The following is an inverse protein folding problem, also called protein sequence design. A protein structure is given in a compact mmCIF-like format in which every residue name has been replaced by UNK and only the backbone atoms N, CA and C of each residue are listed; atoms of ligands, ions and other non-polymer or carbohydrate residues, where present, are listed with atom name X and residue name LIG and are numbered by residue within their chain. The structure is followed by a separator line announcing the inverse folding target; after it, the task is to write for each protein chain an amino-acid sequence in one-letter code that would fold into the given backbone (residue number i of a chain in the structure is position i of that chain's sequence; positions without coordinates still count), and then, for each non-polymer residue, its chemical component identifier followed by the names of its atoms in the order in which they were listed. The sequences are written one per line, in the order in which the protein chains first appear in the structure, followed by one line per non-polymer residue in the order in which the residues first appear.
data_IF_151587737732
#
_entry.id   IF_151587737732
#
_cell.length_a   1.000
_cell.length_b   1.000
_cell.length_c   1.000
_cell.angle_alpha   90.00
_cell.angle_beta   90.00
_cell.angle_gamma   90.00
#
_symmetry.space_group_name_H-M   'P 1'
#
loop_
_entity.id
_entity.type
_entity.pdbx_description
1 polymer ?
#
# COMPACT_ATOMS: atom_id res chain seq x y z
N UNK A 1 -27.11 -37.72 47.85
CA UNK A 1 -26.77 -36.57 47.61
C UNK A 1 -25.82 -35.60 47.57
N UNK A 2 -25.17 -35.54 48.61
CA UNK A 2 -23.60 -34.90 49.20
C UNK A 2 -22.61 -35.58 48.29
N UNK A 3 -22.25 -36.85 47.88
CA UNK A 3 -21.46 -36.83 46.48
C UNK A 3 -21.66 -36.48 45.14
N UNK A 4 -22.97 -36.61 44.81
CA UNK A 4 -23.32 -35.84 43.69
C UNK A 4 -22.92 -33.92 43.58
N UNK A 5 -23.08 -33.45 44.81
CA UNK A 5 -22.84 -32.10 44.64
C UNK A 5 -21.17 -32.05 44.58
N UNK A 6 -20.32 -32.86 45.74
CA UNK A 6 -18.91 -32.47 45.12
C UNK A 6 -18.07 -32.78 43.99
N UNK A 7 -18.75 -33.98 42.76
CA UNK A 7 -18.85 -34.29 41.36
C UNK A 7 -19.28 -32.72 40.77
N UNK A 8 -20.43 -31.96 40.48
CA UNK A 8 -20.89 -31.29 39.92
C UNK A 8 -19.80 -30.17 40.27
N UNK A 9 -19.42 -29.59 41.59
CA UNK A 9 -18.90 -28.60 42.05
C UNK A 9 -17.02 -29.06 41.52
N UNK A 10 -16.50 -29.88 41.44
CA UNK A 10 -15.38 -30.37 40.64
C UNK A 10 -15.30 -29.97 39.06
N UNK A 11 -16.34 -30.80 38.34
CA UNK A 11 -16.59 -30.72 36.73
C UNK A 11 -16.83 -29.06 36.56
N UNK A 12 -17.31 -28.19 37.49
CA UNK A 12 -17.42 -27.18 37.14
C UNK A 12 -16.34 -26.40 37.19
N UNK A 13 -15.33 -26.19 38.47
CA UNK A 13 -14.09 -26.02 38.58
C UNK A 13 -13.30 -26.35 37.34
N UNK A 14 -12.98 -27.27 36.85
CA UNK A 14 -12.73 -27.37 35.69
C UNK A 14 -13.48 -26.57 34.11
N UNK A 15 -14.29 -26.42 34.55
CA UNK A 15 -14.58 -26.09 32.52
C UNK A 15 -14.89 -24.01 32.75
N UNK A 16 -14.67 -23.49 34.23
CA UNK A 16 -14.97 -21.89 34.48
C UNK A 16 -13.66 -21.50 34.51
N UNK A 17 -12.44 -22.19 34.89
CA UNK A 17 -11.51 -21.56 34.54
C UNK A 17 -10.52 -21.63 33.30
N UNK A 18 -11.23 -21.16 32.36
CA UNK A 18 -10.66 -20.70 31.13
C UNK A 18 -9.05 -20.53 31.85
N UNK A 19 -7.46 -20.99 30.73
CA UNK A 19 -6.40 -21.08 30.95
C UNK A 19 -6.07 -20.04 31.35
N UNK A 20 -6.00 -19.36 32.77
CA UNK A 20 -5.06 -18.40 33.52
C UNK A 20 -3.71 -18.99 33.25
N UNK A 21 -3.19 -18.74 32.36
CA UNK A 21 -1.81 -18.07 32.24
C UNK A 21 -1.38 -16.99 32.94
N UNK A 22 -0.88 -17.73 34.20
CA UNK A 22 -0.11 -16.78 35.11
C UNK A 22 1.32 -16.64 34.85
N UNK A 23 1.62 -15.40 34.18
CA UNK A 23 3.18 -15.05 33.95
C UNK A 23 3.61 -14.23 34.95
N UNK A 24 4.26 -15.04 35.82
CA UNK A 24 4.99 -14.93 37.15
C UNK A 24 5.87 -13.76 36.97
N UNK A 25 6.53 -13.63 36.10
CA UNK A 25 7.83 -12.56 36.04
C UNK A 25 7.41 -11.72 35.58
N UNK A 26 7.23 -10.50 36.25
CA UNK A 26 7.37 -9.07 36.18
C UNK A 26 8.04 -8.40 35.35
N UNK A 27 9.91 -8.99 34.92
CA UNK A 27 10.65 -8.39 33.57
C UNK A 27 10.28 -9.45 32.66
N UNK A 28 9.16 -10.18 32.32
CA UNK A 28 8.54 -10.74 31.42
C UNK A 28 7.70 -10.07 30.49
N UNK A 29 6.90 -9.56 31.66
CA UNK A 29 5.79 -8.76 31.50
C UNK A 29 5.90 -7.28 30.93
N UNK A 30 7.00 -6.61 31.31
CA UNK A 30 7.89 -5.46 31.26
C UNK A 30 8.65 -5.54 29.99
N UNK A 31 9.18 -6.51 29.61
CA UNK A 31 9.99 -7.09 27.91
C UNK A 31 8.69 -6.61 27.02
N UNK A 32 7.49 -7.50 27.33
CA UNK A 32 6.40 -7.91 26.42
C UNK A 32 5.79 -6.53 26.43
N UNK A 33 5.41 -5.56 26.95
CA UNK A 33 5.12 -4.44 27.45
C UNK A 33 5.43 -3.21 25.96
N UNK A 34 7.38 -3.82 26.54
CA UNK A 34 8.13 -2.78 25.99
C UNK A 34 8.45 -3.04 24.62
N UNK A 35 8.25 -4.27 24.18
CA UNK A 35 8.63 -5.29 22.78
C UNK A 35 7.07 -4.34 22.24
N UNK A 36 6.11 -3.82 22.88
CA UNK A 36 4.52 -4.09 21.93
C UNK A 36 4.34 -2.57 21.85
N UNK A 37 5.46 -1.39 21.36
CA UNK A 37 4.48 -0.38 21.32
C UNK A 37 5.44 0.40 19.96
N UNK A 38 4.93 -0.16 18.70
CA UNK A 38 5.59 0.21 17.94
C UNK A 38 5.96 1.89 17.66
N UNK A 39 6.39 2.42 17.00
CA UNK A 39 6.87 3.62 17.14
C UNK A 39 7.39 4.33 15.42
N UNK A 40 7.37 3.29 14.90
CA UNK A 40 7.91 3.42 13.45
C UNK A 40 7.10 2.44 12.30
N UNK A 41 6.48 2.65 11.20
CA UNK A 41 6.61 1.42 10.22
C UNK A 41 7.13 1.70 8.78
N UNK A 42 8.13 1.19 8.16
CA UNK A 42 8.77 1.48 7.13
C UNK A 42 7.58 0.17 6.12
N UNK A 43 7.77 0.72 4.36
CA UNK A 43 7.30 -0.20 4.00
C UNK A 43 8.02 0.14 2.45
N UNK A 44 8.27 -0.77 1.14
CA UNK A 44 8.95 -1.12 0.26
C UNK A 44 8.32 -1.74 -0.64
N UNK A 45 8.08 -0.87 -1.81
CA UNK A 45 7.58 -1.97 -2.93
C UNK A 45 8.46 -1.64 -3.44
N UNK A 46 8.90 -2.59 -4.93
CA UNK A 46 9.58 -2.57 -6.13
C UNK A 46 9.71 -1.62 -7.12
N UNK A 47 8.42 -1.26 -7.29
CA UNK A 47 7.87 -0.42 -8.26
C UNK A 47 7.81 1.13 -7.55
N UNK A 48 6.87 1.01 -6.74
CA UNK A 48 6.71 2.62 -5.58
C UNK A 48 7.49 3.37 -5.63
N UNK A 49 8.64 2.74 -4.90
CA UNK A 49 9.33 3.07 -3.27
C UNK A 49 9.12 2.50 -2.25
N UNK A 50 9.57 3.80 -1.11
CA UNK A 50 9.72 3.34 0.39
C UNK A 50 8.47 4.48 1.05
N UNK A 51 7.40 4.45 2.05
CA UNK A 51 6.56 5.07 2.72
C UNK A 51 6.97 4.89 4.43
N UNK A 52 7.17 5.81 4.96
CA UNK A 52 7.21 6.41 6.37
C UNK A 52 6.17 6.55 7.23
N UNK A 53 5.84 5.50 8.11
CA UNK A 53 5.00 5.95 9.33
C UNK A 53 5.23 6.55 10.21
N UNK A 54 5.12 7.57 10.70
CA UNK A 54 5.78 8.42 11.94
C UNK A 54 4.40 9.06 12.96
N UNK A 55 3.24 8.94 12.32
CA UNK A 55 1.94 8.87 12.96
C UNK A 55 1.82 8.29 13.56
N UNK A 56 1.00 8.15 14.91
CA UNK A 56 0.85 6.93 15.83
C UNK A 56 -0.43 6.66 14.99
N UNK A 57 -1.71 6.90 14.97
CA UNK A 57 -2.57 6.73 13.94
C UNK A 57 -2.68 5.70 13.23
N UNK A 58 -1.48 5.73 12.17
CA UNK A 58 -1.86 5.12 11.26
C UNK A 58 -0.60 3.70 11.56
N UNK A 59 -0.07 3.97 12.42
CA UNK A 59 1.15 2.95 12.61
C UNK A 59 0.56 2.04 13.52
N UNK A 60 -0.61 2.46 14.40
CA UNK A 60 -1.32 1.58 15.42
C UNK A 60 -2.39 0.96 14.76
N UNK A 61 -2.58 1.47 13.50
CA UNK A 61 -3.73 0.79 12.92
C UNK A 61 -2.87 -0.41 12.00
N UNK A 62 -1.92 -0.39 11.34
CA UNK A 62 -1.03 -1.15 10.41
C UNK A 62 -0.88 -2.31 11.40
N UNK A 63 -0.31 -2.06 12.83
CA UNK A 63 0.04 -2.94 13.68
C UNK A 63 -0.67 -3.86 14.07
N UNK A 64 -2.39 -3.09 14.58
CA UNK A 64 -3.31 -4.00 14.56
C UNK A 64 -4.18 -4.81 13.56
N UNK A 65 -4.33 -4.40 12.89
CA UNK A 65 -4.42 -5.27 10.99
C UNK A 65 -3.14 -6.30 11.31
N UNK A 66 -2.00 -6.47 11.47
CA UNK A 66 -0.94 -7.16 11.34
C UNK A 66 -1.11 -8.13 12.75
N UNK A 67 -1.37 -8.02 13.99
CA UNK A 67 -1.77 -8.64 15.20
C UNK A 67 -3.23 -9.32 14.99
N UNK A 68 -4.53 -9.24 14.15
CA UNK A 68 -5.47 -9.58 13.72
C UNK A 68 -4.96 -10.93 12.74
N UNK A 69 -4.63 -10.42 11.98
CA UNK A 69 -3.60 -11.96 11.14
C UNK A 69 -3.15 -12.90 11.55
N UNK A 70 -2.29 -12.39 13.05
CA UNK A 70 -1.53 -13.49 13.45
C UNK A 70 -1.98 -13.90 15.01
N UNK A 71 -3.02 -13.54 15.45
CA UNK A 71 -3.62 -13.75 16.63
C UNK A 71 -3.99 -14.84 16.81
N UNK A 72 -4.40 -16.01 15.88
CA UNK A 72 -3.74 -17.53 16.35
C UNK A 72 -2.98 -17.87 14.94
N UNK A 73 -2.25 -18.87 15.91
CA UNK A 73 -1.09 -19.57 15.56
C UNK A 73 -1.54 -20.37 14.14
N UNK A 74 -2.42 -21.11 13.60
CA UNK A 74 -2.88 -21.83 12.51
C UNK A 74 -1.92 -21.28 11.45
N UNK A 75 -0.28 -21.31 11.29
CA UNK A 75 0.77 -21.90 10.07
C UNK A 75 0.46 -22.81 9.44
N UNK A 76 -0.74 -22.61 8.90
CA UNK A 76 -1.07 -23.93 7.87
C UNK A 76 -0.35 -23.63 6.41
N UNK A 77 0.50 -24.74 6.09
CA UNK A 77 2.07 -24.53 5.09
C UNK A 77 0.72 -24.60 3.47
N UNK A 78 -0.29 -25.25 3.52
CA UNK A 78 -1.32 -25.73 2.25
C UNK A 78 -2.02 -24.79 1.57
N UNK A 79 -2.11 -23.47 1.85
CA UNK A 79 -2.83 -22.96 0.90
C UNK A 79 -2.11 -22.19 -0.31
N UNK A 80 -1.91 -23.10 -1.39
CA UNK A 80 -1.45 -22.95 -3.11
C UNK A 80 -1.71 -21.29 -3.49
N UNK A 81 -1.73 -20.14 -2.84
CA UNK A 81 -2.44 -19.22 -3.27
C UNK A 81 -1.57 -19.25 -4.64
N UNK A 82 -1.83 -18.59 -5.94
CA UNK A 82 -1.04 -17.61 -6.91
C UNK A 82 -0.71 -17.06 -6.29
N UNK A 83 1.22 -17.04 -6.90
CA UNK A 83 1.93 -16.03 -6.59
C UNK A 83 1.29 -14.38 -6.95
N UNK A 84 0.84 -13.54 -6.15
CA UNK A 84 0.22 -12.48 -6.30
C UNK A 84 1.89 -11.47 -7.11
N UNK A 85 2.06 -10.97 -8.10
CA UNK A 85 3.05 -10.17 -8.49
C UNK A 85 3.61 -8.84 -7.68
N UNK A 86 2.37 -8.29 -7.16
CA UNK A 86 2.79 -7.43 -5.50
C UNK A 86 3.40 -7.98 -4.60
N UNK A 87 4.42 -7.65 -4.19
CA UNK A 87 4.91 -8.08 -2.85
C UNK A 87 5.39 -6.55 -2.47
N UNK A 88 4.97 -6.65 -1.31
CA UNK A 88 5.16 -5.12 -0.21
C UNK A 88 6.32 -5.95 0.83
N UNK A 89 7.26 -5.06 1.00
CA UNK A 89 8.50 -5.53 2.22
C UNK A 89 7.67 -4.33 3.05
N UNK A 90 8.07 -4.75 4.64
CA UNK A 90 8.07 -3.82 5.97
C UNK A 90 8.84 -3.95 7.11
N UNK A 91 9.31 -3.26 7.79
CA UNK A 91 9.71 -2.85 8.79
C UNK A 91 8.72 -2.43 10.62
N UNK A 92 8.82 -2.66 11.06
CA UNK A 92 8.29 -2.29 12.55
C UNK A 92 9.11 -1.94 13.63
N UNK A 93 9.53 -0.53 14.29
CA UNK A 93 10.28 -0.47 15.20
C UNK A 93 9.50 -0.16 16.21
N UNK A 94 10.58 -0.63 17.13
CA UNK A 94 9.47 -0.98 18.55
C UNK A 94 10.43 0.17 19.25
N UNK A 95 9.63 0.79 20.49
CA UNK A 95 10.40 1.80 21.27
C UNK A 95 11.50 1.06 22.04
N UNK A 96 11.80 -0.13 22.04
CA UNK A 96 12.97 -0.77 22.97
C UNK A 96 13.69 -0.86 22.16
N UNK A 97 13.91 -0.98 20.65
CA UNK A 97 15.03 -0.85 19.67
C UNK A 97 14.77 -2.25 18.98
N UNK A 98 13.94 -2.65 19.27
CA UNK A 98 14.15 -4.13 18.64
C UNK A 98 12.91 -3.53 16.95
N UNK A 99 12.90 -4.53 16.50
CA UNK A 99 12.52 -4.48 14.78
C UNK A 99 11.96 -5.97 14.51
N UNK A 100 10.81 -6.04 13.94
CA UNK A 100 10.04 -7.12 12.68
C UNK A 100 10.01 -6.50 11.52
N UNK A 101 10.49 -7.84 10.83
CA UNK A 101 10.25 -7.81 9.66
C UNK A 101 9.02 -8.77 8.67
N UNK A 102 8.39 -7.84 7.95
CA UNK A 102 7.23 -8.31 7.21
C UNK A 102 7.02 -8.36 5.67
N UNK A 103 6.70 -9.29 5.37
CA UNK A 103 5.97 -9.43 3.77
C UNK A 103 5.20 -9.40 3.33
N UNK A 104 4.71 -8.98 2.43
CA UNK A 104 2.91 -8.92 2.33
C UNK A 104 2.70 -8.81 0.85
N UNK A 105 2.17 -10.46 0.19
CA UNK A 105 1.42 -10.65 -0.93
C UNK A 105 0.30 -11.16 -1.34
N UNK A 106 0.09 -12.43 -1.35
CA UNK A 106 -0.75 -13.02 -1.14
C UNK A 106 -0.87 -14.09 0.00
N UNK A 107 0.22 -13.84 1.12
CA UNK A 107 0.11 -14.33 1.88
C UNK A 107 1.03 -13.01 3.32
N UNK A 108 1.05 -13.35 4.52
CA UNK A 108 1.96 -12.31 5.33
C UNK A 108 2.79 -13.32 5.96
N UNK A 109 3.85 -12.97 5.81
CA UNK A 109 5.05 -13.51 6.33
C UNK A 109 5.53 -12.65 7.86
N UNK A 110 5.34 -12.98 8.55
CA UNK A 110 6.25 -11.75 9.60
C UNK A 110 7.40 -12.87 10.59
N UNK A 111 8.57 -11.81 10.54
CA UNK A 111 9.65 -13.25 10.61
C UNK A 111 10.08 -14.15 10.33
N UNK A 112 9.85 -15.07 10.83
CA UNK A 112 10.30 -16.82 10.73
C UNK A 112 8.82 -17.20 10.36
N UNK A 113 7.59 -16.46 10.49
CA UNK A 113 6.38 -17.43 10.48
C UNK A 113 5.45 -16.74 8.94
N UNK A 114 4.91 -17.80 8.45
CA UNK A 114 3.76 -17.60 7.21
C UNK A 114 1.99 -17.46 7.61
N UNK A 115 1.31 -17.05 7.53
CA UNK A 115 0.08 -16.92 7.87
C UNK A 115 -0.80 -16.59 5.95
N UNK A 116 -1.24 -17.33 5.75
CA UNK A 116 -2.10 -17.78 4.26
C UNK A 116 -3.43 -18.46 4.28
N UNK A 117 -4.12 -18.59 5.39
CA UNK A 117 -5.19 -19.53 5.75
C UNK A 117 -6.81 -18.78 5.02
N UNK A 118 -7.58 -19.29 4.62
CA UNK A 118 -8.37 -18.60 3.78
C UNK A 118 -9.56 -17.90 4.70
N UNK A 119 -9.42 -17.86 6.13
CA UNK A 119 -9.96 -16.72 7.12
C UNK A 119 -9.03 -15.90 6.48
N UNK A 120 -7.54 -15.54 6.69
CA UNK A 120 -6.47 -14.61 6.90
C UNK A 120 -6.34 -13.91 5.68
N UNK A 121 -6.85 -14.59 4.51
CA UNK A 121 -6.88 -13.98 2.72
C UNK A 121 -7.63 -12.77 3.06
N UNK A 122 -8.66 -12.37 3.08
CA UNK A 122 -9.27 -11.30 3.25
C UNK A 122 -8.55 -9.99 4.30
N UNK A 123 -8.09 -9.91 5.32
CA UNK A 123 -7.35 -9.59 5.86
C UNK A 123 -5.96 -8.93 5.36
N UNK A 124 -5.26 -10.38 5.02
CA UNK A 124 -4.04 -9.84 4.03
C UNK A 124 -4.43 -8.87 3.08
N UNK A 125 -5.49 -9.27 2.41
CA UNK A 125 -5.45 -8.44 0.89
C UNK A 125 -6.34 -6.66 1.25
N UNK A 126 -6.75 -7.18 2.78
CA UNK A 126 -7.18 -5.41 3.19
C UNK A 126 -5.90 -4.92 3.58
N UNK A 127 -5.37 -5.49 3.74
CA UNK A 127 -3.78 -4.79 4.69
C UNK A 127 -2.97 -4.37 3.10
N UNK A 128 -2.95 -5.33 2.34
CA UNK A 128 -1.57 -5.32 1.17
C UNK A 128 -1.92 -4.05 0.50
N UNK A 129 -3.64 -3.94 0.08
CA UNK A 129 -4.67 -2.81 -0.08
C UNK A 129 -4.31 -1.48 0.30
N UNK A 130 -4.21 -1.51 1.80
CA UNK A 130 -3.80 -0.48 2.64
C UNK A 130 -2.68 -0.01 2.39
N UNK A 131 -1.58 -0.54 2.61
CA UNK A 131 -0.36 -0.27 2.23
C UNK A 131 0.27 0.36 1.04
N UNK A 132 -0.45 -0.61 0.30
CA UNK A 132 -0.16 -0.12 -1.36
C UNK A 132 -0.47 1.24 -1.48
N UNK A 133 -1.79 1.93 -0.55
CA UNK A 133 -2.54 3.00 -0.82
C UNK A 133 -1.44 3.86 -0.77
N UNK A 134 -1.01 3.55 0.62
CA UNK A 134 0.03 4.28 0.85
C UNK A 134 1.27 4.69 0.24
N UNK A 135 1.83 3.62 -0.43
CA UNK A 135 3.15 3.92 -1.91
C UNK A 135 2.73 4.51 -2.73
N UNK A 136 1.19 5.37 -2.62
CA UNK A 136 0.52 5.69 -4.19
C UNK A 136 0.39 6.87 -3.75
N UNK A 137 1.66 7.52 -2.91
CA UNK A 137 2.22 9.47 -2.51
C UNK A 137 2.52 10.42 -3.82
N UNK A 138 1.84 11.14 -3.65
CA UNK A 138 2.72 12.89 -4.41
C UNK A 138 4.44 12.58 -4.95
N UNK A 139 4.96 11.66 -3.57
CA UNK A 139 6.30 11.66 -3.60
C UNK A 139 6.80 10.54 -4.07
N UNK A 140 6.36 9.76 -4.13
CA UNK A 140 6.85 8.48 -4.81
C UNK A 140 6.28 8.30 -6.10
N UNK A 141 5.64 9.13 -6.41
CA UNK A 141 5.11 9.64 -7.99
C UNK A 141 5.95 10.29 -8.49
N UNK A 142 6.65 11.64 -7.70
CA UNK A 142 7.39 12.20 -8.22
C UNK A 142 8.61 11.85 -7.82
N UNK A 143 9.66 10.85 -7.72
CA UNK A 143 10.77 10.06 -7.60
C UNK A 143 10.65 9.31 -9.14
N UNK A 144 9.35 8.55 -9.20
CA UNK A 144 9.10 7.94 -10.72
C UNK A 144 9.33 8.50 -11.84
N UNK A 145 8.83 10.01 -11.68
CA UNK A 145 9.30 10.97 -12.39
C UNK A 145 10.50 11.32 -12.95
N UNK A 146 11.13 11.46 -11.78
CA UNK A 146 12.41 12.09 -11.38
C UNK A 146 13.67 11.00 -11.97
N UNK A 147 13.08 9.45 -11.78
CA UNK A 147 14.01 8.44 -11.85
C UNK A 147 13.82 8.22 -13.51
N UNK A 148 13.13 8.25 -14.61
CA UNK A 148 12.73 7.72 -16.03
C UNK A 148 13.03 8.76 -16.97
N UNK A 149 13.76 8.20 -17.88
CA UNK A 149 13.83 9.48 -18.63
C UNK A 149 13.01 9.17 -19.85
N UNK A 150 12.60 8.42 -20.08
CA UNK A 150 11.42 7.78 -21.08
C UNK A 150 9.85 8.28 -20.79
N UNK A 151 9.61 9.51 -20.84
CA UNK A 151 8.01 10.43 -20.59
C UNK A 151 7.81 10.85 -21.70
N UNK A 152 6.22 10.29 -21.80
CA UNK A 152 5.72 10.91 -22.92
C UNK A 152 4.36 11.87 -22.38
N UNK A 153 3.67 12.95 -22.75
CA UNK A 153 2.44 13.19 -23.07
C UNK A 153 1.66 13.86 -24.47
N UNK A 154 0.51 12.80 -24.79
CA UNK A 154 -0.19 12.36 -25.37
C UNK A 154 -1.50 13.23 -25.06
N UNK A 155 -2.07 13.92 -26.50
CA UNK A 155 -3.05 15.45 -25.99
C UNK A 155 -4.23 14.30 -26.63
N UNK A 156 -5.59 14.87 -26.66
CA UNK A 156 -7.03 14.65 -27.34
C UNK A 156 -6.44 14.39 -28.73
N UNK A 157 -5.74 15.29 -29.32
CA UNK A 157 -5.47 15.11 -30.83
C UNK A 157 -4.33 14.04 -31.35
N UNK A 158 -4.16 13.32 -30.24
CA UNK A 158 -3.08 11.97 -30.66
C UNK A 158 -1.43 13.18 -30.69
N UNK A 159 -1.44 14.36 -30.61
CA UNK A 159 0.11 15.33 -30.32
C UNK A 159 0.72 14.40 -29.44
N UNK A 160 1.75 13.68 -29.31
CA UNK A 160 3.09 13.23 -28.66
C UNK A 160 4.22 14.22 -28.77
N UNK A 161 4.56 14.35 -27.00
CA UNK A 161 5.42 15.43 -26.75
C UNK A 161 6.36 14.44 -25.96
N UNK A 162 7.96 14.32 -25.99
CA UNK A 162 9.09 13.89 -24.92
C UNK A 162 8.83 15.23 -24.18
N UNK A 163 9.08 14.55 -22.50
CA UNK A 163 9.70 15.41 -21.42
C UNK A 163 11.21 15.55 -21.69
N UNK A 164 11.60 16.95 -21.73
CA UNK A 164 12.77 17.27 -20.73
C UNK A 164 12.77 17.38 -19.82
N UNK A 165 13.73 17.93 -19.19
CA UNK A 165 14.22 18.29 -17.58
C UNK A 165 13.42 19.44 -17.05
N UNK A 166 12.94 21.04 -18.09
CA UNK A 166 11.98 21.31 -17.53
C UNK A 166 10.49 21.23 -17.18
N UNK A 167 10.00 20.41 -18.46
CA UNK A 167 8.80 19.80 -18.65
C UNK A 167 8.55 18.94 -17.25
N UNK A 168 9.30 17.95 -17.11
CA UNK A 168 9.42 17.00 -15.13
C UNK A 168 9.65 18.28 -14.00
N UNK A 169 10.48 18.75 -14.23
CA UNK A 169 10.67 20.01 -12.74
C UNK A 169 9.42 20.53 -12.58
N UNK A 170 7.90 21.01 -13.84
CA UNK A 170 6.89 21.32 -13.69
C UNK A 170 5.67 21.12 -13.23
N UNK A 171 6.18 19.44 -14.12
CA UNK A 171 5.03 18.19 -13.60
C UNK A 171 5.02 18.03 -12.25
N UNK A 172 6.70 17.77 -11.60
CA UNK A 172 7.00 17.83 -9.98
C UNK A 172 6.51 18.52 -9.30
N UNK A 173 6.66 19.78 -9.80
CA UNK A 173 6.26 21.02 -8.51
C UNK A 173 4.22 20.88 -8.32
N UNK A 174 4.08 20.13 -9.71
CA UNK A 174 2.36 20.56 -9.50
C UNK A 174 1.55 19.51 -8.32
N UNK A 175 2.73 17.77 -8.80
CA UNK A 175 2.11 16.63 -7.60
C UNK A 175 2.42 16.90 -6.56
N UNK A 176 3.40 17.97 -6.31
CA UNK A 176 3.96 17.46 -5.10
C UNK A 176 2.59 18.50 -4.17
N UNK A 177 2.30 19.84 -5.15
CA UNK A 177 1.18 20.38 -4.29
C UNK A 177 -0.49 19.63 -4.59
N UNK A 178 0.00 18.60 -5.05
CA UNK A 178 -1.69 17.75 -5.14
C UNK A 178 -1.96 17.37 -3.88
N UNK A 179 -3.30 17.43 -3.69
CA UNK A 179 -4.01 16.21 -3.00
C UNK A 179 -4.78 14.90 -3.38
N UNK A 180 -3.98 14.42 -2.68
CA UNK A 180 -4.84 13.03 -3.11
C UNK A 180 -6.31 12.57 -2.43
N UNK A 181 -6.99 12.17 -3.23
CA UNK A 181 -8.15 11.76 -2.76
C UNK A 181 -8.52 10.70 -2.46
N UNK A 182 -8.77 10.69 -1.15
CA UNK A 182 -9.67 9.31 -0.15
C UNK A 182 -11.40 9.08 -0.12
N UNK A 183 -12.58 9.87 -0.47
CA UNK A 183 -13.81 10.12 -0.08
C UNK A 183 -14.21 9.70 -1.54
N UNK A 184 -14.92 8.75 -0.87
CA UNK A 184 -15.53 7.64 -2.53
C UNK A 184 -16.51 9.00 -3.18
N UNK A 185 -17.47 9.53 -2.34
CA UNK A 185 -18.39 10.77 -2.50
C UNK A 185 -17.67 11.54 -3.51
N UNK A 186 -16.65 12.06 -3.32
CA UNK A 186 -16.01 13.26 -4.41
C UNK A 186 -15.87 12.07 -5.12
N UNK A 187 -14.86 11.01 -5.48
CA UNK A 187 -14.40 10.08 -6.14
C UNK A 187 -15.41 10.04 -7.56
N UNK A 188 -16.44 9.68 -6.64
CA UNK A 188 -17.97 9.17 -7.74
C UNK A 188 -18.53 10.22 -8.59
N UNK A 189 -18.81 11.50 -7.74
CA UNK A 189 -19.30 12.80 -8.42
C UNK A 189 -18.11 13.41 -9.52
N UNK A 190 -16.88 13.22 -9.08
CA UNK A 190 -15.96 13.28 -10.59
C UNK A 190 -15.96 12.65 -11.56
N UNK A 191 -15.96 10.82 -11.37
CA UNK A 191 -16.52 9.97 -11.91
C UNK A 191 -17.93 9.97 -12.72
N UNK A 192 -18.89 10.71 -12.25
CA UNK A 192 -20.17 10.94 -13.50
C UNK A 192 -20.03 11.48 -14.29
N UNK A 193 -19.32 12.53 -14.16
CA UNK A 193 -19.17 13.56 -15.21
C UNK A 193 -19.01 13.03 -16.58
N UNK A 194 -18.39 11.65 -16.88
CA UNK A 194 -18.10 10.87 -17.77
C UNK A 194 -17.19 11.90 -19.01
N UNK A 195 -16.23 12.84 -18.25
CA UNK A 195 -14.99 13.28 -18.84
C UNK A 195 -13.74 12.46 -19.56
N UNK A 196 -13.48 12.61 -20.91
CA UNK A 196 -12.72 12.03 -21.52
C UNK A 196 -11.22 13.03 -20.93
N UNK A 197 -9.83 12.42 -20.53
CA UNK A 197 -8.98 12.52 -20.14
C UNK A 197 -8.47 13.58 -21.46
N UNK A 198 -7.78 15.02 -21.07
CA UNK A 198 -6.96 15.96 -22.05
C UNK A 198 -5.92 15.84 -22.43
N UNK A 199 -5.10 14.65 -21.47
CA UNK A 199 -4.03 14.71 -21.22
C UNK A 199 -3.66 13.11 -20.69
N UNK A 200 -2.58 12.23 -21.47
CA UNK A 200 -1.94 10.76 -21.11
C UNK A 200 -0.74 10.77 -21.17
N UNK A 201 -0.31 10.93 -19.70
CA UNK A 201 1.13 11.14 -19.32
C UNK A 201 1.39 9.51 -19.30
N UNK A 202 2.69 9.08 -19.97
CA UNK A 202 3.08 7.62 -19.52
C UNK A 202 4.80 8.07 -19.64
N UNK A 203 4.73 7.20 -17.89
CA UNK A 203 5.77 6.79 -17.81
C UNK A 203 6.72 5.06 -17.70
N UNK A 204 7.46 5.25 -18.61
CA UNK A 204 7.78 3.90 -18.74
C UNK A 204 8.76 3.09 -17.92
N UNK A 205 8.52 2.03 -16.60
CA UNK A 205 9.51 2.06 -15.80
C UNK A 205 10.52 1.16 -16.12
N UNK A 206 10.86 0.93 -17.64
CA UNK A 206 11.74 -0.34 -17.79
C UNK A 206 12.30 0.55 -18.51
N UNK A 207 14.11 1.04 -18.55
CA UNK A 207 15.70 1.27 -19.02
C UNK A 207 15.88 -0.23 -19.83
N UNK A 208 15.41 -1.53 -19.90
CA UNK A 208 16.10 -2.46 -20.77
C UNK A 208 15.49 -2.34 -22.30
N UNK A 209 16.03 -1.95 -23.30
CA UNK A 209 15.75 -2.52 -24.45
C UNK A 209 15.62 -3.69 -25.64
N UNK A 210 16.16 -4.74 -24.43
CA UNK A 210 16.31 -6.12 -25.25
C UNK A 210 15.20 -6.53 -24.68
N UNK A 211 14.12 -6.37 -24.04
CA UNK A 211 12.80 -6.87 -24.20
C UNK A 211 11.18 -6.56 -24.43
N UNK A 212 11.29 -5.71 -25.28
CA UNK A 212 10.58 -4.72 -25.69
C UNK A 212 8.90 -5.32 -26.00
N UNK A 213 8.71 -6.24 -26.71
CA UNK A 213 7.80 -6.80 -27.01
C UNK A 213 6.69 -7.40 -26.53
N UNK A 214 7.21 -7.72 -25.39
CA UNK A 214 5.84 -8.38 -23.87
C UNK A 214 5.99 -7.32 -22.81
N UNK A 215 6.60 -6.74 -22.57
CA UNK A 215 6.98 -5.97 -21.36
C UNK A 215 6.53 -4.46 -21.35
N UNK A 216 6.45 -4.01 -22.61
CA UNK A 216 6.12 -2.07 -22.67
C UNK A 216 4.76 -1.90 -21.53
N UNK A 217 3.67 -2.98 -21.68
CA UNK A 217 2.48 -3.00 -20.89
C UNK A 217 2.42 -2.89 -19.21
N UNK A 218 2.64 -4.16 -18.85
CA UNK A 218 2.97 -4.28 -17.80
C UNK A 218 3.43 -2.98 -16.79
N UNK A 219 4.93 -2.85 -17.52
CA UNK A 219 5.84 -1.76 -16.72
C UNK A 219 5.49 -0.07 -17.18
N UNK A 220 4.02 0.16 -17.01
CA UNK A 220 3.37 1.46 -17.48
C UNK A 220 2.62 1.70 -16.29
N UNK A 221 3.38 3.41 -15.33
CA UNK A 221 2.29 4.28 -14.77
C UNK A 221 1.89 5.33 -16.08
N UNK A 222 0.38 5.31 -16.01
CA UNK A 222 -0.10 6.36 -16.60
C UNK A 222 -0.63 7.32 -15.78
N UNK A 223 -0.62 8.28 -15.94
CA UNK A 223 -1.44 9.57 -15.13
C UNK A 223 -2.15 10.44 -15.96
N UNK A 224 -3.67 9.83 -16.08
CA UNK A 224 -4.81 10.83 -17.00
C UNK A 224 -5.24 12.09 -16.28
N UNK A 225 -4.92 13.04 -17.20
CA UNK A 225 -5.69 14.57 -16.64
C UNK A 225 -6.71 14.86 -17.31
N UNK A 226 -7.15 15.46 -16.21
CA UNK A 226 -8.70 15.92 -16.69
C UNK A 226 -8.89 17.63 -16.63
N UNK A 227 -10.50 18.21 -16.92
CA UNK A 227 -10.74 19.19 -16.50
C UNK A 227 -11.33 19.00 -14.73
N UNK A 228 -11.31 20.36 -14.24
CA UNK A 228 -11.44 20.80 -12.95
C UNK A 228 -10.18 20.11 -12.05
N UNK A 229 -9.00 20.76 -12.27
CA UNK A 229 -8.03 20.01 -11.63
C UNK A 229 -7.89 18.54 -10.94
N UNK A 230 -7.98 18.02 -11.46
CA UNK A 230 -7.99 16.44 -11.76
C UNK A 230 -7.14 15.11 -12.26
N UNK A 231 -6.82 14.44 -11.46
CA UNK A 231 -5.79 13.60 -12.39
C UNK A 231 -6.30 12.39 -11.61
N UNK A 232 -5.78 11.01 -12.38
CA UNK A 232 -5.69 9.57 -12.24
C UNK A 232 -4.62 8.74 -12.25
N UNK A 233 -4.04 8.49 -11.13
CA UNK A 233 -2.62 7.84 -11.54
C UNK A 233 -2.87 6.52 -11.52
N UNK A 234 -2.71 5.48 -12.50
CA UNK A 234 -2.99 3.90 -12.68
C UNK A 234 -1.00 3.31 -13.11
N UNK A 235 -0.77 2.33 -12.08
CA UNK A 235 0.40 1.29 -12.19
C UNK A 235 -0.47 0.11 -13.18
N UNK A 236 0.07 0.11 -14.35
CA UNK A 236 -0.79 -1.14 -15.53
C UNK A 236 -0.38 -2.75 -15.51
N UNK A 237 0.75 -2.49 -14.39
CA UNK A 237 1.68 -3.66 -14.25
C UNK A 237 0.53 -4.55 -12.63
N UNK A 238 0.01 -3.45 -12.15
CA UNK A 238 -0.81 -4.08 -10.87
C UNK A 238 -1.69 -4.72 -11.18
N UNK A 239 -2.27 -6.08 -10.35
CA UNK A 239 -2.92 -6.93 -10.86
C UNK A 239 -4.94 -6.74 -10.76
N UNK A 240 -5.21 -5.41 -10.64
CA UNK A 240 -6.38 -5.00 -10.93
C UNK A 240 -6.57 -3.67 -11.20
N UNK A 241 -5.23 -2.99 -12.16
CA UNK A 241 -5.12 -1.17 -12.70
C UNK A 241 -5.84 -0.61 -11.88
N UNK A 242 -5.23 -0.76 -10.42
CA UNK A 242 -5.90 0.68 -9.18
C UNK A 242 -5.74 1.93 -9.58
N UNK A 243 -6.70 2.94 -9.94
CA UNK A 243 -7.04 3.64 -10.24
C UNK A 243 -6.82 5.05 -8.50
N UNK A 244 -5.49 5.60 -9.11
CA UNK A 244 -5.70 6.64 -7.66
C UNK A 244 -6.35 7.86 -7.97
N UNK A 245 -6.90 9.20 -7.34
CA UNK A 245 -7.53 9.96 -7.48
C UNK A 245 -6.98 10.85 -7.08
N UNK A 246 -5.93 12.03 -7.51
CA UNK A 246 -5.76 13.22 -7.47
C UNK A 246 -7.18 14.94 -7.45
N UNK A 247 -6.51 15.70 -6.91
CA UNK A 247 -6.98 16.77 -6.96
C UNK A 247 -5.50 18.06 -7.57
N UNK A 248 -5.09 18.44 -8.36
CA UNK A 248 -3.74 19.24 -8.59
C UNK A 248 -4.13 19.88 -10.51
N UNK A 249 -3.35 20.87 -10.47
CA UNK A 249 -3.25 21.77 -11.56
C UNK A 249 -2.79 21.35 -12.66
N UNK A 250 -2.58 20.10 -13.10
CA UNK A 250 -1.74 19.19 -13.62
C UNK A 250 -1.97 19.47 -15.47
N UNK A 251 -3.23 19.59 -15.64
CA UNK A 251 -3.78 20.57 -16.75
C UNK A 251 -3.49 21.89 -17.67
N UNK A 252 -3.27 22.49 -16.61
CA UNK A 252 -2.44 24.11 -16.63
C UNK A 252 -0.81 23.77 -17.39
N UNK A 253 0.32 22.72 -16.68
CA UNK A 253 1.10 22.56 -16.94
C UNK A 253 1.22 22.07 -17.94
N UNK A 254 0.01 20.77 -18.79
CA UNK A 254 0.20 19.92 -19.95
C UNK A 254 -0.22 21.15 -21.38
N UNK A 255 -1.40 22.06 -20.95
CA UNK A 255 -1.68 23.12 -21.60
C UNK A 255 -0.31 23.70 -22.46
N UNK A 256 0.57 24.27 -21.06
CA UNK A 256 1.79 24.64 -21.60
C UNK A 256 3.10 24.34 -22.01
N UNK A 257 3.18 22.59 -21.89
CA UNK A 257 4.07 21.94 -22.18
C UNK A 257 3.60 22.03 -24.17
N UNK A 258 2.26 21.85 -24.90
CA UNK A 258 1.91 22.05 -25.65
C UNK A 258 1.90 22.96 -26.50
N UNK A 259 2.04 24.62 -25.75
CA UNK A 259 2.09 25.91 -26.26
C UNK A 259 3.30 26.22 -27.00
N UNK A 260 4.42 25.89 -26.12
CA UNK A 260 5.73 26.34 -25.76
C UNK A 260 5.91 26.83 -24.64
N UNK A 261 5.04 27.24 -24.20
CA UNK A 261 5.05 28.34 -23.01
C UNK A 261 5.98 28.11 -21.52
N UNK A 262 6.83 27.03 -21.62
CA UNK A 262 7.46 26.77 -20.32
C UNK A 262 9.31 27.19 -20.54
#
# INVERSE_FOLDING_TARGET
MLLICIIIINLNYSFLYNKVIIINDKDEVVKKINMSIPIKVEISNERWGEYFFEDETSIQQIWNSINEITKDSSVDDNYDSEVSDIKINGTIYYLNGTKDNFEISNKLSLNNNTYNDKYKIPLINSLKNKLLGYLYSTSNIVKIINSNNEIIIIDRNKNIKELDKSHKENIENTINDSLKLENNKEIINLLKSKTEALYHIKIYLDNDKDNLSKVKCSNLVNIDVYENDFFVVQYMGDENGRHIYFRGKLNDVCKKIFINEL
#
